data_IF_939232188367
#
_entry.id   IF_939232188367
#
_cell.length_a   1.000
_cell.length_b   1.000
_cell.length_c   1.000
_cell.angle_alpha   90.00
_cell.angle_beta   90.00
_cell.angle_gamma   90.00
#
_symmetry.space_group_name_H-M   'P 1'
#
loop_
_entity.id
_entity.type
_entity.pdbx_description
1 polymer ?
#
# COMPACT_ATOMS: atom_id res chain seq x y z
N UNK A 1 -32.87 2.29 5.64
CA UNK A 1 -32.37 3.20 6.42
C UNK A 1 -30.53 2.29 6.75
N UNK A 2 -29.80 2.45 5.34
CA UNK A 2 -27.79 1.74 6.11
C UNK A 2 -27.32 2.89 6.73
N UNK A 3 -27.01 2.99 8.13
CA UNK A 3 -26.06 3.69 8.21
C UNK A 3 -24.85 2.84 8.14
N UNK A 4 -24.24 3.11 6.51
CA UNK A 4 -22.79 3.34 6.39
C UNK A 4 -22.11 3.95 6.77
N UNK A 5 -21.52 4.96 8.28
CA UNK A 5 -20.54 5.05 8.47
C UNK A 5 -19.61 4.38 9.45
N UNK A 6 -19.40 3.31 8.62
CA UNK A 6 -17.78 3.01 9.27
C UNK A 6 -16.53 3.63 8.77
N UNK A 7 -16.71 5.12 9.39
CA UNK A 7 -15.18 5.80 9.05
C UNK A 7 -14.25 4.74 9.84
N UNK A 8 -13.17 5.40 8.88
CA UNK A 8 -11.62 4.56 9.51
C UNK A 8 -11.65 4.89 10.66
N UNK A 9 -10.88 3.81 11.49
CA UNK A 9 -11.30 4.04 13.06
C UNK A 9 -9.61 4.70 13.28
N UNK A 10 -8.62 4.39 12.66
CA UNK A 10 -7.51 5.33 13.50
C UNK A 10 -5.97 4.96 12.13
N UNK A 11 -5.51 6.62 11.81
CA UNK A 11 -4.37 6.16 11.17
C UNK A 11 -3.27 6.08 11.92
N UNK A 12 -2.29 4.58 11.46
CA UNK A 12 -0.82 5.00 12.08
C UNK A 12 0.41 5.02 10.70
N UNK A 13 1.38 6.02 11.06
CA UNK A 13 2.25 6.51 10.34
C UNK A 13 3.48 5.58 10.70
N UNK A 14 4.22 5.01 10.11
CA UNK A 14 5.50 3.82 9.68
C UNK A 14 6.65 4.56 8.56
N UNK A 15 7.76 5.25 9.66
CA UNK A 15 8.63 5.88 8.69
C UNK A 15 9.78 4.73 8.05
N UNK A 16 9.57 3.71 8.19
CA UNK A 16 10.80 2.57 7.73
C UNK A 16 9.84 1.26 7.34
N UNK A 17 10.09 0.86 6.15
CA UNK A 17 9.32 -0.20 4.96
C UNK A 17 10.25 -1.82 6.44
N UNK A 18 10.87 -1.38 6.95
CA UNK A 18 11.31 -2.53 7.82
C UNK A 18 10.66 -3.00 9.50
N UNK A 19 9.55 -1.78 9.48
CA UNK A 19 8.65 -2.24 10.66
C UNK A 19 7.50 -2.53 9.80
N UNK A 20 7.31 -2.97 8.33
CA UNK A 20 5.80 -3.48 7.84
C UNK A 20 5.66 -4.70 8.54
N UNK A 21 6.86 -5.63 8.99
CA UNK A 21 6.59 -7.14 9.08
C UNK A 21 5.72 -7.18 10.61
N UNK A 22 5.70 -6.17 11.47
CA UNK A 22 4.89 -5.96 13.02
C UNK A 22 3.47 -5.56 12.62
N UNK A 23 3.26 -5.14 11.17
CA UNK A 23 1.92 -4.33 10.70
C UNK A 23 1.47 -5.78 10.26
N UNK A 24 1.73 -6.04 9.08
CA UNK A 24 1.41 -7.21 8.36
C UNK A 24 1.32 -8.35 8.83
N UNK A 25 0.21 -8.19 9.89
CA UNK A 25 -0.62 -9.34 10.51
C UNK A 25 -1.03 -11.10 9.88
N UNK A 26 -0.85 -10.54 8.59
CA UNK A 26 -1.96 -11.36 7.39
C UNK A 26 -0.66 -12.26 6.44
N UNK A 27 -0.48 -13.54 6.03
CA UNK A 27 0.29 -13.86 5.04
C UNK A 27 -0.20 -13.97 3.86
N UNK A 28 -1.19 -12.99 2.79
CA UNK A 28 -1.14 -12.88 1.94
C UNK A 28 -2.20 -11.52 1.74
N UNK A 29 -1.48 -10.52 0.49
CA UNK A 29 -2.14 -9.21 0.44
C UNK A 29 -2.14 -8.60 -1.11
N UNK A 30 -3.17 -8.63 -1.09
CA UNK A 30 -3.20 -7.59 -2.58
C UNK A 30 -2.47 -6.23 -3.03
N UNK A 31 -1.68 -5.92 -3.71
CA UNK A 31 -0.85 -4.94 -3.64
C UNK A 31 -1.25 -4.21 -4.89
N UNK A 32 -1.94 -2.63 -5.05
CA UNK A 32 -1.91 -2.11 -6.12
C UNK A 32 -0.42 -1.18 -6.02
N UNK A 33 -0.26 -1.11 -7.96
CA UNK A 33 0.60 0.16 -8.13
C UNK A 33 -0.07 1.19 -8.83
N UNK A 34 -0.45 1.96 -8.13
CA UNK A 34 -0.57 3.29 -8.55
C UNK A 34 -0.28 4.19 -9.37
N UNK A 35 -0.20 4.13 -10.51
CA UNK A 35 1.02 4.54 -11.79
C UNK A 35 -0.59 5.22 -12.70
N UNK A 36 -0.86 6.55 -11.96
CA UNK A 36 -1.12 7.68 -12.87
C UNK A 36 -0.33 8.56 -13.13
N UNK A 37 -0.10 7.75 -14.62
CA UNK A 37 1.41 8.25 -15.25
C UNK A 37 0.66 9.72 -15.86
N UNK A 38 1.10 10.68 -15.94
CA UNK A 38 0.26 12.00 -16.52
C UNK A 38 1.26 11.75 -17.96
N UNK A 39 1.17 11.78 -19.23
CA UNK A 39 1.67 11.79 -20.44
C UNK A 39 1.43 12.64 -21.47
N UNK A 40 2.02 14.11 -21.13
CA UNK A 40 1.15 15.40 -21.63
C UNK A 40 0.33 15.77 -20.64
N UNK A 41 -0.76 16.00 -21.09
CA UNK A 41 -2.42 16.30 -20.71
C UNK A 41 -3.09 15.16 -20.57
N UNK A 42 -2.81 14.10 -20.42
CA UNK A 42 -3.42 12.94 -20.40
C UNK A 42 -2.79 11.96 -19.39
N UNK A 43 -3.66 11.37 -18.55
CA UNK A 43 -3.86 10.75 -17.32
C UNK A 43 -4.00 9.17 -18.07
N UNK A 44 -3.33 8.41 -17.57
CA UNK A 44 -2.70 6.76 -17.99
C UNK A 44 -2.95 6.40 -16.43
N UNK A 45 -4.26 5.23 -16.33
CA UNK A 45 -3.89 4.14 -15.45
C UNK A 45 -3.29 3.17 -15.62
N UNK A 46 -2.12 2.69 -15.26
CA UNK A 46 -1.95 0.86 -15.15
C UNK A 46 -2.16 0.02 -14.50
N UNK A 47 -3.55 -0.22 -14.17
CA UNK A 47 -3.61 -0.80 -12.77
C UNK A 47 -2.96 -2.17 -13.09
N UNK A 48 -2.25 -2.43 -12.48
CA UNK A 48 -1.58 -4.30 -12.02
C UNK A 48 -2.75 -4.17 -10.18
N UNK A 49 -3.05 -5.15 -10.00
CA UNK A 49 -3.36 -5.91 -8.79
C UNK A 49 -2.62 -7.39 -8.77
N UNK A 50 -1.53 -7.32 -7.44
CA UNK A 50 -0.80 -8.67 -7.93
C UNK A 50 -1.06 -8.83 -6.29
N UNK A 51 -1.15 -10.61 -6.61
CA UNK A 51 -1.68 -11.11 -4.88
C UNK A 51 -0.11 -11.71 -4.93
N UNK A 52 0.41 -11.28 -3.58
CA UNK A 52 1.48 -12.11 -2.98
C UNK A 52 2.00 -12.49 -1.58
N UNK A 53 2.57 -12.92 -1.36
CA UNK A 53 2.39 -13.48 0.18
C UNK A 53 3.25 -12.12 0.83
N UNK A 54 3.90 -11.85 2.07
CA UNK A 54 3.76 -10.98 3.09
C UNK A 54 5.48 -10.50 2.26
N UNK A 55 6.58 -12.04 2.80
CA UNK A 55 7.75 -11.70 2.72
C UNK A 55 8.25 -11.41 1.39
N UNK A 56 7.73 -11.80 0.06
CA UNK A 56 7.44 -11.13 -1.05
C UNK A 56 7.50 -9.72 -1.55
N UNK A 57 6.18 -9.13 -0.94
CA UNK A 57 5.85 -7.94 -0.84
C UNK A 57 6.94 -6.95 -0.08
N UNK A 58 7.54 -7.39 1.46
CA UNK A 58 8.64 -6.68 2.05
C UNK A 58 9.77 -6.53 0.92
N UNK A 59 9.98 -7.86 0.55
CA UNK A 59 11.32 -7.81 -0.27
C UNK A 59 11.66 -6.69 -1.45
N UNK A 60 10.20 -7.05 -2.41
CA UNK A 60 10.12 -6.05 -3.31
C UNK A 60 9.59 -4.41 -3.02
N UNK A 61 9.03 -4.35 -2.04
CA UNK A 61 8.85 -2.93 -1.47
C UNK A 61 10.86 -2.51 -1.08
N UNK A 62 11.62 -3.45 -0.24
CA UNK A 62 12.83 -2.75 0.00
C UNK A 62 13.89 -2.60 -1.81
N UNK A 63 13.41 -3.45 -2.13
CA UNK A 63 14.35 -3.27 -3.37
C UNK A 63 13.68 -2.14 -4.72
N UNK A 64 12.60 -1.56 -4.05
CA UNK A 64 11.77 -0.64 -4.90
C UNK A 64 12.30 0.47 -4.44
N UNK A 65 12.63 0.88 -3.13
CA UNK A 65 13.36 2.15 -2.89
C UNK A 65 14.46 2.60 -3.57
N UNK A 66 14.66 3.73 -4.05
CA UNK A 66 16.04 4.71 -4.75
C UNK A 66 16.78 4.81 -3.38
N UNK A 67 17.56 4.04 -3.24
CA UNK A 67 18.65 4.22 -1.91
C UNK A 67 19.06 5.99 -1.76
N UNK A 68 19.36 6.01 -3.13
CA UNK A 68 19.86 7.68 -3.14
C UNK A 68 19.46 8.78 -2.84
N UNK A 69 17.81 8.70 -3.33
CA UNK A 69 17.17 9.63 -2.84
C UNK A 69 15.45 9.48 -2.02
N UNK A 70 15.80 7.94 -1.55
CA UNK A 70 14.74 7.81 -0.41
C UNK A 70 13.32 7.33 -1.01
N UNK A 71 13.22 7.66 -2.25
CA UNK A 71 11.54 7.51 -2.59
C UNK A 71 10.95 6.73 -2.93
N UNK A 72 10.35 5.74 -2.61
CA UNK A 72 9.53 5.31 -3.05
C UNK A 72 8.45 5.06 -3.92
N UNK A 73 7.90 3.91 -5.07
CA UNK A 73 6.82 4.54 -5.41
C UNK A 73 5.72 4.24 -4.86
N UNK A 74 4.31 5.29 -4.85
CA UNK A 74 3.78 4.79 -4.12
C UNK A 74 2.55 3.42 -4.45
N UNK A 75 2.18 3.00 -3.62
CA UNK A 75 1.37 1.63 -3.48
C UNK A 75 0.61 1.74 -2.22
N UNK A 76 -0.88 0.68 -2.98
CA UNK A 76 -2.05 0.62 -1.75
C UNK A 76 -1.66 -0.83 -1.58
N UNK A 77 -1.27 -1.60 -0.25
CA UNK A 77 -1.46 -3.28 0.22
C UNK A 77 -2.08 -2.77 0.81
N UNK A 78 -3.03 -4.09 0.87
CA UNK A 78 -4.11 -4.72 1.67
C UNK A 78 -4.04 -6.23 1.98
N UNK A 79 -4.31 -7.00 2.97
CA UNK A 79 -5.07 -8.10 3.50
C UNK A 79 -5.94 -8.59 2.33
N UNK A 80 -5.57 -10.10 1.35
CA UNK A 80 -6.68 -10.66 0.81
C UNK A 80 -8.36 -10.92 1.37
N UNK A 81 -9.05 -10.25 0.84
CA UNK A 81 -9.84 -10.12 1.00
C UNK A 81 -11.75 -10.50 0.16
N UNK A 82 -12.77 -10.71 1.02
CA UNK A 82 -13.84 -10.77 -0.02
C UNK A 82 -14.79 -9.61 -0.55
N UNK A 83 -15.23 -8.85 0.52
CA UNK A 83 -15.80 -7.92 0.21
C UNK A 83 -15.37 -6.73 1.04
N UNK A 84 -14.46 -6.55 2.03
CA UNK A 84 -14.10 -5.23 2.64
C UNK A 84 -12.63 -5.63 2.96
N UNK A 85 -11.25 -5.11 2.89
CA UNK A 85 -10.40 -5.22 3.64
C UNK A 85 -10.65 -5.02 4.72
N UNK A 86 -9.96 -5.62 6.04
CA UNK A 86 -9.67 -5.46 7.83
C UNK A 86 -8.87 -3.92 7.66
N UNK A 87 -7.63 -3.53 6.86
CA UNK A 87 -7.07 -2.66 6.92
C UNK A 87 -6.31 -2.44 5.67
N UNK A 88 -6.16 -1.39 5.14
CA UNK A 88 -4.90 -0.66 3.89
C UNK A 88 -3.84 0.44 4.25
N UNK A 89 -2.66 -0.30 3.92
CA UNK A 89 -1.46 0.13 3.92
C UNK A 89 -0.62 1.01 2.55
N UNK A 90 -1.15 2.36 2.52
CA UNK A 90 -0.67 3.41 1.89
C UNK A 90 0.93 3.33 1.59
N UNK A 91 1.36 3.07 1.07
CA UNK A 91 2.93 3.68 0.92
C UNK A 91 2.93 5.10 0.02
N UNK A 92 3.20 6.57 0.54
CA UNK A 92 3.57 7.52 -0.41
C UNK A 92 4.67 7.98 -1.00
N UNK A 93 5.38 8.95 -1.83
CA UNK A 93 6.37 8.99 -2.41
C UNK A 93 7.31 9.18 -1.14
N UNK A 94 7.20 9.87 -0.41
CA UNK A 94 8.15 10.44 0.36
C UNK A 94 8.08 9.06 1.39
N UNK A 95 8.44 7.90 1.21
CA UNK A 95 8.60 6.69 1.76
C UNK A 95 7.86 6.45 3.35
N UNK A 96 6.73 7.46 3.64
CA UNK A 96 6.47 7.37 4.57
C UNK A 96 4.87 6.21 4.65
N UNK A 97 4.42 5.54 5.47
CA UNK A 97 3.36 4.74 5.50
C UNK A 97 2.49 5.20 6.33
N UNK A 98 0.87 4.89 5.44
CA UNK A 98 -0.27 5.34 6.22
C UNK A 98 -0.69 4.19 6.25
N UNK A 99 -1.31 3.56 7.93
CA UNK A 99 -1.86 2.23 8.52
C UNK A 99 -3.58 2.68 8.53
N UNK A 100 -4.80 2.57 7.78
CA UNK A 100 -5.85 2.54 8.25
C UNK A 100 -6.54 0.99 8.65
N UNK A 101 -7.18 1.14 9.99
CA UNK A 101 -7.80 0.12 10.45
C UNK A 101 -9.60 0.61 10.51
#
# INVERSE_FOLDING_TARGET
MLNKKEQCRSITWVDHVKNLSDIMIDDRFYIALNIVRNKGKKTYYRESLIVSDKDSIISFLVDSVDFNNGYSRPYLITPVFEIIPDYVISITEEASICFSK
#
